data_IF_259286135282
#
_entry.id   IF_259286135282
#
_cell.length_a   1.000
_cell.length_b   1.000
_cell.length_c   1.000
_cell.angle_alpha   90.00
_cell.angle_beta   90.00
_cell.angle_gamma   90.00
#
_symmetry.space_group_name_H-M   'P 1'
#
loop_
_entity.id
_entity.type
_entity.pdbx_description
1 polymer ?
#
# COMPACT_ATOMS: atom_id res chain seq x y z
N UNK A 1 11.12 -9.51 -11.58
CA UNK A 1 11.32 -8.28 -11.48
C UNK A 1 11.60 -8.10 -10.17
N UNK A 2 12.56 -7.26 -9.76
CA UNK A 2 13.06 -6.75 -7.71
C UNK A 2 11.64 -5.82 -7.53
N UNK A 3 11.10 -5.40 -8.62
CA UNK A 3 9.98 -4.88 -8.40
C UNK A 3 8.45 -5.26 -7.61
N UNK A 4 8.47 -6.85 -8.27
CA UNK A 4 7.33 -7.63 -7.46
C UNK A 4 7.58 -8.38 -6.81
N UNK A 5 8.98 -8.54 -6.12
CA UNK A 5 9.09 -9.00 -4.72
C UNK A 5 8.96 -7.96 -4.15
N UNK A 6 9.75 -6.65 -4.23
CA UNK A 6 8.90 -5.83 -3.03
C UNK A 6 7.46 -5.16 -2.65
N UNK A 7 6.74 -5.79 -3.94
CA UNK A 7 5.72 -5.20 -4.09
C UNK A 7 4.74 -6.42 -3.20
N UNK A 8 4.77 -7.31 -3.40
CA UNK A 8 4.74 -8.54 -2.61
C UNK A 8 5.00 -9.06 -1.30
N UNK A 9 6.39 -8.28 -0.87
CA UNK A 9 6.88 -7.93 0.06
C UNK A 9 6.17 -7.22 0.95
N UNK A 10 5.89 -5.71 0.78
CA UNK A 10 5.16 -5.28 1.67
C UNK A 10 3.75 -5.50 1.64
N UNK A 11 3.35 -5.79 0.49
CA UNK A 11 1.59 -6.36 0.77
C UNK A 11 1.18 -7.45 1.66
N UNK A 12 2.35 -8.55 1.50
CA UNK A 12 2.19 -9.33 2.07
C UNK A 12 2.45 -8.98 4.07
N UNK A 13 2.97 -8.26 3.91
CA UNK A 13 3.36 -7.34 5.57
C UNK A 13 2.09 -6.86 6.20
N UNK A 14 1.53 -5.81 5.14
CA UNK A 14 0.33 -5.32 5.34
C UNK A 14 -0.94 -6.48 5.37
N UNK A 15 -0.77 -7.64 4.77
CA UNK A 15 -2.07 -8.80 5.02
C UNK A 15 -1.66 -9.27 6.03
N UNK A 16 -0.70 -9.17 6.45
CA UNK A 16 -0.34 -9.71 8.02
C UNK A 16 -1.12 -8.87 9.03
N UNK A 17 -0.94 -7.18 8.84
CA UNK A 17 -1.73 -6.04 10.16
C UNK A 17 -3.02 -6.12 9.60
N UNK A 18 -3.51 -6.76 8.32
CA UNK A 18 -4.94 -7.18 8.19
C UNK A 18 -5.70 -7.75 9.46
N UNK A 19 -4.85 -8.84 9.68
CA UNK A 19 -5.59 -9.49 10.98
C UNK A 19 -5.72 -8.59 12.07
N UNK A 20 -5.70 -7.49 12.24
CA UNK A 20 -6.50 -6.77 13.12
C UNK A 20 -7.48 -5.96 11.97
N UNK A 21 -8.74 -5.61 12.57
CA UNK A 21 -9.94 -5.63 12.38
C UNK A 21 -10.48 -4.44 11.32
N UNK A 22 -9.83 -3.36 11.32
CA UNK A 22 -9.78 -2.51 10.65
C UNK A 22 -8.74 -1.40 10.45
N UNK A 23 -8.10 -0.89 9.63
CA UNK A 23 -7.70 0.69 9.38
C UNK A 23 -8.43 1.64 9.40
N UNK A 24 -8.20 2.39 10.56
CA UNK A 24 -9.11 3.98 10.28
C UNK A 24 -8.56 4.96 8.96
N UNK A 25 -9.35 5.82 8.65
CA UNK A 25 -8.58 6.70 8.04
C UNK A 25 -7.71 7.69 7.87
N UNK A 26 -7.29 7.79 9.01
CA UNK A 26 -6.17 8.37 9.92
C UNK A 26 -4.77 7.56 8.74
N UNK A 27 -5.37 6.10 10.01
CA UNK A 27 -3.85 5.03 9.67
C UNK A 27 -3.92 4.26 7.93
N UNK A 28 -4.91 4.93 7.36
CA UNK A 28 -4.90 4.42 5.35
C UNK A 28 -3.68 5.80 5.25
N UNK A 29 -4.35 6.92 5.16
CA UNK A 29 -3.57 8.48 5.11
C UNK A 29 -2.12 8.33 5.53
N UNK A 30 -1.86 7.77 6.71
CA UNK A 30 -0.43 7.89 6.80
C UNK A 30 0.54 6.22 6.33
N UNK A 31 -0.90 5.21 5.72
CA UNK A 31 -0.02 4.16 5.59
C UNK A 31 0.18 4.93 3.93
N UNK A 32 -0.29 5.50 2.71
CA UNK A 32 -0.59 5.74 1.96
C UNK A 32 0.88 6.91 1.71
N UNK A 33 0.94 7.18 2.19
CA UNK A 33 2.03 8.98 2.76
C UNK A 33 3.16 7.96 2.72
N UNK A 34 3.29 7.45 3.36
CA UNK A 34 4.93 6.10 3.74
C UNK A 34 5.00 5.17 2.56
N UNK A 35 4.10 4.85 2.11
CA UNK A 35 3.97 4.24 0.63
C UNK A 35 4.97 5.02 -0.41
N UNK A 36 4.52 6.07 -0.77
CA UNK A 36 4.54 7.08 -1.68
C UNK A 36 6.12 7.42 -1.39
N UNK A 37 6.29 7.08 -0.15
CA UNK A 37 7.70 8.05 0.23
C UNK A 37 8.75 6.89 -0.09
N UNK A 38 7.98 6.01 0.43
CA UNK A 38 8.95 4.68 -0.19
C UNK A 38 9.37 4.44 -1.16
N UNK A 39 8.42 4.33 -2.07
CA UNK A 39 8.34 4.06 -3.76
C UNK A 39 9.29 5.33 -4.48
N UNK A 40 9.27 6.32 -4.04
CA UNK A 40 9.98 7.50 -4.31
C UNK A 40 11.72 7.30 -3.80
N UNK A 41 11.91 7.03 -2.70
CA UNK A 41 13.10 6.81 -2.66
C UNK A 41 13.60 5.36 -2.95
N UNK A 42 12.97 4.64 -3.72
CA UNK A 42 13.36 3.57 -4.29
C UNK A 42 13.52 4.05 -6.04
N UNK A 43 14.22 5.26 -6.16
CA UNK A 43 13.71 5.61 -7.63
C UNK A 43 12.50 4.92 -8.51
N UNK A 44 10.80 4.80 -8.10
CA UNK A 44 10.07 4.86 -8.96
C UNK A 44 9.64 5.93 -9.18
N UNK A 45 8.89 5.49 -10.67
CA UNK A 45 8.68 6.89 -11.57
C UNK A 45 7.27 6.96 -11.00
N UNK A 46 7.11 8.53 -11.03
CA UNK A 46 6.39 9.30 -10.10
C UNK A 46 4.87 8.68 -10.50
N UNK A 47 4.89 8.67 -11.63
CA UNK A 47 3.16 8.54 -12.23
C UNK A 47 2.84 6.55 -11.87
N UNK A 48 3.94 5.92 -11.71
CA UNK A 48 3.88 4.22 -11.33
C UNK A 48 3.71 4.43 -9.45
N UNK A 49 4.55 5.09 -9.49
CA UNK A 49 4.05 5.71 -7.63
C UNK A 49 2.32 6.18 -7.46
N UNK A 50 2.25 6.39 -7.91
CA UNK A 50 0.45 7.32 -7.98
C UNK A 50 -0.11 6.31 -8.42
N UNK A 51 -0.33 5.15 -9.38
CA UNK A 51 -0.74 4.31 -9.52
C UNK A 51 -1.04 3.08 -8.52
N UNK A 52 0.12 2.98 -8.27
CA UNK A 52 -0.10 1.89 -7.24
C UNK A 52 -0.83 2.12 -5.93
N UNK A 53 -0.37 3.85 -5.24
CA UNK A 53 -1.21 4.35 -4.26
C UNK A 53 -2.51 4.19 -4.35
N UNK A 54 -2.70 4.94 -5.16
CA UNK A 54 -4.66 4.94 -5.66
C UNK A 54 -5.08 3.52 -5.81
N UNK A 55 -4.06 2.50 -6.45
CA UNK A 55 -5.34 0.87 -6.76
C UNK A 55 -5.03 0.59 -5.22
N UNK A 56 -4.30 0.48 -4.47
CA UNK A 56 -3.89 0.21 -3.05
C UNK A 56 -4.96 0.51 -1.69
N UNK A 57 -5.43 1.90 -2.47
CA UNK A 57 -6.31 2.74 -1.36
C UNK A 57 -7.93 2.36 -1.38
N UNK A 58 -7.74 2.12 -3.07
CA UNK A 58 -9.35 1.39 -3.15
C UNK A 58 -9.30 0.79 -2.88
N UNK A 59 -8.31 -0.96 -2.88
CA UNK A 59 -9.15 -2.17 -2.55
C UNK A 59 -8.74 -2.41 -1.54
N UNK A 60 -8.23 -0.97 0.14
CA UNK A 60 -8.24 -1.46 1.13
C UNK A 60 -9.70 -0.56 1.62
N UNK A 61 -10.56 -0.10 0.74
CA UNK A 61 -12.01 0.64 0.89
C UNK A 61 -12.84 0.06 0.32
N UNK A 62 -12.45 -0.49 -0.15
CA UNK A 62 -13.71 -1.49 -1.15
C UNK A 62 -13.41 -2.79 -0.86
N UNK A 63 -12.79 -3.22 -0.12
CA UNK A 63 -13.08 -4.95 0.90
C UNK A 63 -13.84 -4.86 1.95
N UNK A 64 -14.96 -5.34 1.74
CA UNK A 64 -16.01 -5.75 2.87
C UNK A 64 -15.16 -6.98 3.33
N UNK A 65 -14.98 -6.75 5.02
CA UNK A 65 -14.58 -7.97 5.89
C UNK A 65 -15.49 -9.30 5.18
N UNK A 66 -14.73 -10.31 4.74
CA UNK A 66 -15.53 -11.37 4.53
C UNK A 66 -15.00 -12.29 5.97
#
# INVERSE_FOLDING_TARGET
MALEGLSRGIFRSIGLLKNKRKLDDEELREMTRSLRRALQEADFNVRQTKEIVERMESRLREEPPR
#
